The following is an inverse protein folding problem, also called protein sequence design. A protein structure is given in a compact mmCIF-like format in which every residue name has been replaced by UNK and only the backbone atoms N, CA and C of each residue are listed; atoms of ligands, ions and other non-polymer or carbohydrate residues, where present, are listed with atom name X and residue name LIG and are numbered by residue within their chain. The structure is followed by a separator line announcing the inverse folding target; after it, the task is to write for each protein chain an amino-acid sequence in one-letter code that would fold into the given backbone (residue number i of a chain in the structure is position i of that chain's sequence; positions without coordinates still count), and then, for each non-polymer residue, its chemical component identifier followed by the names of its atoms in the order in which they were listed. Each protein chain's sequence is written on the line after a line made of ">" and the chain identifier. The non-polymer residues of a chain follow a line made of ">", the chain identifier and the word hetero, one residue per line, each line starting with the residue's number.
data_IF_093142031498
#
_entry.id   IF_093142031498
#
_cell.length_a   1.000
_cell.length_b   1.000
_cell.length_c   1.000
_cell.angle_alpha   90.00
_cell.angle_beta   90.00
_cell.angle_gamma   90.00
#
_symmetry.space_group_name_H-M   'P 1'
#
loop_
_entity.id
_entity.type
_entity.pdbx_description
1 polymer ?
#
# COMPACT_ATOMS: atom_id res chain seq x y z
N UNK A 1 9.41 -23.51 -50.15
CA UNK A 1 9.97 -22.12 -50.21
C UNK A 1 9.73 -22.42 -47.99
N UNK A 2 11.09 -21.92 -47.26
CA UNK A 2 11.72 -21.96 -46.27
C UNK A 2 11.28 -20.20 -45.59
N UNK A 3 10.96 -20.47 -44.67
CA UNK A 3 10.25 -18.77 -44.07
C UNK A 3 11.82 -18.72 -43.35
N UNK A 4 11.91 -17.42 -43.62
CA UNK A 4 14.01 -16.88 -42.95
C UNK A 4 12.98 -16.58 -41.17
N UNK A 5 13.78 -16.76 -40.77
CA UNK A 5 13.89 -15.92 -39.20
C UNK A 5 14.01 -14.73 -39.35
N UNK A 6 12.89 -14.23 -38.78
CA UNK A 6 13.30 -12.59 -38.50
C UNK A 6 14.39 -12.04 -37.82
N UNK A 7 15.32 -11.25 -37.73
CA UNK A 7 16.40 -10.88 -37.25
C UNK A 7 15.81 -10.41 -35.96
N UNK A 8 16.17 -10.35 -34.86
CA UNK A 8 15.94 -9.65 -33.78
C UNK A 8 17.02 -8.17 -33.94
N UNK A 9 16.31 -7.61 -34.03
CA UNK A 9 16.58 -5.94 -34.20
C UNK A 9 17.46 -5.45 -32.94
N UNK A 10 18.20 -5.02 -33.13
CA UNK A 10 19.48 -4.13 -32.63
C UNK A 10 19.44 -4.53 -31.12
N UNK A 11 20.42 -4.59 -30.23
CA UNK A 11 20.17 -4.70 -28.81
C UNK A 11 19.48 -3.27 -28.27
N UNK A 12 18.78 -3.48 -27.86
CA UNK A 12 18.60 -1.84 -26.77
C UNK A 12 19.25 -1.52 -25.50
N UNK A 13 19.73 -0.94 -25.45
CA UNK A 13 20.62 -0.34 -24.06
C UNK A 13 19.43 -0.68 -23.21
N UNK A 14 18.96 -1.73 -22.03
CA UNK A 14 17.65 -1.05 -21.02
C UNK A 14 18.50 -0.49 -19.72
N UNK A 15 18.18 0.95 -19.65
CA UNK A 15 18.58 1.66 -18.82
C UNK A 15 18.55 1.00 -17.60
N UNK A 16 19.29 1.49 -16.85
CA UNK A 16 19.39 0.73 -15.41
C UNK A 16 18.12 1.29 -14.55
N UNK A 17 17.29 -0.22 -13.85
CA UNK A 17 16.79 0.19 -12.66
C UNK A 17 16.62 0.96 -11.76
N UNK A 18 15.51 1.93 -11.75
CA UNK A 18 15.63 3.20 -11.27
C UNK A 18 14.51 3.19 -9.94
N UNK A 19 13.24 2.14 -9.71
CA UNK A 19 12.10 1.96 -9.13
C UNK A 19 12.39 1.51 -7.46
N UNK A 20 13.26 0.81 -7.53
CA UNK A 20 14.06 0.21 -6.11
C UNK A 20 13.14 -1.06 -5.46
N UNK A 21 12.99 -0.89 -3.95
CA UNK A 21 12.06 -1.90 -3.35
C UNK A 21 10.51 -1.52 -3.72
N UNK A 22 9.91 -2.33 -3.48
CA UNK A 22 8.39 -2.47 -2.96
C UNK A 22 7.92 -1.75 -1.81
N UNK A 23 7.53 -0.68 -1.73
CA UNK A 23 7.00 -0.28 -0.55
C UNK A 23 5.46 -0.54 -0.19
N UNK A 24 4.21 -0.23 -1.36
CA UNK A 24 3.15 -0.23 -0.88
C UNK A 24 2.77 -0.87 -2.32
N UNK A 25 0.94 -1.37 -1.72
CA UNK A 25 0.40 -1.66 -3.07
C UNK A 25 -1.22 -1.12 -2.39
N UNK A 26 -2.43 -0.37 -3.42
CA UNK A 26 -3.01 0.59 -2.68
C UNK A 26 -4.37 -0.36 -3.98
N UNK A 27 -5.44 -0.51 -2.99
CA UNK A 27 -6.87 -1.05 -3.51
C UNK A 27 -7.41 0.10 -3.57
N UNK A 28 -7.89 0.65 -4.40
CA UNK A 28 -8.83 1.58 -4.42
C UNK A 28 -10.42 1.21 -4.31
N UNK A 29 -11.39 2.01 -3.63
CA UNK A 29 -12.47 1.44 -3.62
C UNK A 29 -13.52 2.48 -3.96
N UNK A 30 -14.50 2.70 -4.52
CA UNK A 30 -16.09 3.44 -3.89
C UNK A 30 -16.59 3.57 -2.39
N UNK A 31 -16.01 2.84 -1.84
CA UNK A 31 -16.58 2.58 -0.15
C UNK A 31 -15.55 2.04 0.53
N UNK A 32 -14.83 2.68 1.48
CA UNK A 32 -13.96 2.35 2.54
C UNK A 32 -14.23 0.99 3.20
N UNK A 33 -15.37 1.61 4.25
CA UNK A 33 -15.75 0.23 5.01
C UNK A 33 -16.48 -0.67 4.70
N UNK A 34 -17.44 -0.88 3.90
CA UNK A 34 -17.26 -1.95 3.13
C UNK A 34 -16.47 -2.60 2.93
N UNK A 35 -15.24 -2.08 2.05
CA UNK A 35 -13.97 -2.44 1.71
C UNK A 35 -12.79 -3.31 2.96
N UNK A 36 -12.69 -2.22 4.09
CA UNK A 36 -12.01 -2.72 5.15
C UNK A 36 -12.64 -4.16 5.94
N UNK A 37 -14.46 -4.06 6.22
CA UNK A 37 -15.43 -4.92 6.43
C UNK A 37 -14.78 -6.30 6.09
N UNK A 38 -14.49 -6.18 4.63
CA UNK A 38 -14.00 -7.52 3.58
C UNK A 38 -13.15 -7.69 3.63
N UNK A 39 -12.14 -7.54 4.01
CA UNK A 39 -10.08 -7.54 4.20
C UNK A 39 -10.31 -7.84 5.38
N UNK A 40 -11.19 -7.81 6.60
CA UNK A 40 -11.22 -8.06 7.99
C UNK A 40 -11.22 -9.51 7.98
N UNK A 41 -12.32 -9.54 7.59
CA UNK A 41 -13.29 -11.42 7.25
C UNK A 41 -12.19 -11.82 6.77
N UNK A 42 -11.20 -11.69 5.44
CA UNK A 42 -10.44 -12.22 5.05
C UNK A 42 -9.16 -12.33 5.96
N UNK A 43 -8.76 -11.96 7.25
CA UNK A 43 -7.76 -11.95 7.89
C UNK A 43 -6.57 -10.55 7.69
N UNK A 44 -7.09 -9.19 6.92
CA UNK A 44 -6.33 -8.37 6.36
C UNK A 44 -6.75 -6.99 7.91
N UNK A 45 -6.09 -6.59 8.16
CA UNK A 45 -6.16 -5.36 9.43
C UNK A 45 -5.50 -6.24 10.83
N UNK A 46 -5.79 -5.13 11.98
CA UNK A 46 -6.31 -4.15 11.73
C UNK A 46 -6.16 -2.65 10.56
N UNK A 47 -6.86 -1.46 10.75
CA UNK A 47 -6.84 -0.76 9.55
C UNK A 47 -6.33 0.77 10.38
N UNK A 48 -5.29 1.50 10.33
CA UNK A 48 -5.72 2.82 10.87
C UNK A 48 -5.92 3.72 9.53
N UNK A 49 -6.80 4.75 9.65
CA UNK A 49 -8.06 5.62 9.13
C UNK A 49 -7.41 6.75 9.12
N UNK A 50 -7.50 7.38 7.88
CA UNK A 50 -6.89 8.99 8.22
C UNK A 50 -8.09 9.56 6.93
N UNK A 51 -8.29 10.78 7.11
CA UNK A 51 -8.56 11.73 6.18
C UNK A 51 -7.68 12.65 5.27
N UNK A 52 -7.85 12.47 4.35
CA UNK A 52 -6.91 14.00 3.30
C UNK A 52 -7.68 14.76 2.65
N UNK A 53 -7.48 15.54 3.14
CA UNK A 53 -8.12 16.88 2.83
C UNK A 53 -7.34 18.48 2.66
N UNK A 54 -7.76 19.72 3.02
CA UNK A 54 -7.07 21.17 3.08
C UNK A 54 -6.23 21.06 4.23
N UNK A 55 -6.48 20.54 5.41
CA UNK A 55 -6.03 20.33 7.06
C UNK A 55 -5.18 19.70 6.90
N UNK A 56 -5.28 19.05 6.49
CA UNK A 56 -4.09 17.23 6.64
C UNK A 56 -3.04 17.05 5.67
N UNK A 57 -3.60 17.69 4.09
CA UNK A 57 -2.55 17.67 2.82
C UNK A 57 -3.04 19.00 2.39
N UNK A 58 -2.24 20.41 2.60
CA UNK A 58 -2.36 21.66 2.82
C UNK A 58 -1.91 22.18 1.26
N UNK A 59 -0.98 21.67 1.00
CA UNK A 59 -0.62 21.55 -0.95
C UNK A 59 -0.62 20.47 -1.40
N UNK A 60 -1.71 20.55 -2.06
CA UNK A 60 -1.59 19.82 -3.29
C UNK A 60 -1.51 20.21 -4.73
N UNK A 61 -1.13 19.09 -5.38
CA UNK A 61 -0.48 19.05 -6.98
C UNK A 61 -1.70 18.36 -7.94
N UNK A 62 -2.40 18.69 -9.16
CA UNK A 62 -3.18 17.64 -9.82
C UNK A 62 -2.94 18.03 -11.52
N UNK A 63 -2.51 17.10 -11.93
CA UNK A 63 -2.23 17.47 -13.44
C UNK A 63 -1.70 19.44 -14.22
N UNK A 64 -0.86 19.83 -12.74
CA UNK A 64 -0.13 20.71 -12.79
C UNK A 64 -1.17 21.70 -12.19
N UNK A 65 -2.35 21.36 -11.28
CA UNK A 65 -2.99 22.51 -10.83
C UNK A 65 -2.34 22.47 -9.34
N UNK A 66 -2.15 23.71 -8.99
CA UNK A 66 -1.72 23.41 -7.22
C UNK A 66 -3.04 23.86 -6.79
N UNK A 67 -3.09 23.43 -5.26
CA UNK A 67 -4.33 23.77 -3.99
C UNK A 67 -3.91 23.34 -3.03
N UNK A 68 -5.31 23.98 -1.85
CA UNK A 68 -5.36 23.24 -1.43
C UNK A 68 -6.60 22.21 -1.16
N UNK A 69 -7.62 22.28 -1.85
CA UNK A 69 -8.96 21.94 -2.36
C UNK A 69 -9.00 21.29 -3.65
N UNK A 70 -8.13 20.51 -3.57
CA UNK A 70 -8.45 19.79 -5.48
C UNK A 70 -8.72 18.41 -4.95
N UNK A 71 -8.77 17.77 -4.18
CA UNK A 71 -8.75 16.53 -3.69
C UNK A 71 -9.46 16.16 -2.38
N UNK A 72 -10.73 15.24 -2.05
CA UNK A 72 -10.58 14.58 -1.09
C UNK A 72 -10.35 13.32 -0.64
N UNK A 73 -9.71 12.40 0.09
CA UNK A 73 -10.35 11.34 0.41
C UNK A 73 -10.04 10.46 1.81
N UNK A 74 -10.49 9.47 1.44
CA UNK A 74 -9.87 8.66 2.82
C UNK A 74 -8.96 7.59 2.84
N UNK A 75 -7.87 7.53 3.78
CA UNK A 75 -6.72 6.43 3.45
C UNK A 75 -6.80 5.84 4.86
N UNK A 76 -6.85 4.12 4.17
CA UNK A 76 -6.33 3.57 5.46
C UNK A 76 -5.41 2.52 4.84
N UNK A 77 -4.29 2.58 6.29
CA UNK A 77 -3.60 1.31 5.89
C UNK A 77 -3.37 -0.24 6.67
N UNK A 78 -3.78 -0.83 6.37
CA UNK A 78 -3.22 -1.99 7.29
C UNK A 78 -2.44 -1.99 7.80
N UNK A 79 -2.31 -2.56 9.37
CA UNK A 79 -1.43 -3.13 10.06
C UNK A 79 -0.60 -4.15 9.95
N UNK A 80 0.71 -4.36 9.45
CA UNK A 80 1.92 -4.85 9.13
C UNK A 80 2.94 -5.58 10.58
N UNK A 81 3.07 -6.44 10.78
CA UNK A 81 3.45 -6.94 11.88
C UNK A 81 5.27 -6.89 11.87
N UNK A 82 5.37 -6.88 10.25
CA UNK A 82 6.88 -7.25 9.66
C UNK A 82 7.18 -5.51 9.02
N UNK A 83 7.76 -4.70 9.53
CA UNK A 83 8.11 -3.38 8.66
C UNK A 83 9.03 -3.43 7.57
N UNK A 84 9.66 -4.40 6.95
CA UNK A 84 9.96 -4.39 5.44
C UNK A 84 9.17 -5.37 4.67
N UNK A 85 7.89 -5.46 5.29
CA UNK A 85 6.96 -6.02 3.87
C UNK A 85 6.25 -4.74 3.45
N UNK A 86 5.54 -4.94 1.83
CA UNK A 86 5.21 -3.70 1.36
C UNK A 86 3.97 -3.45 2.44
N UNK A 87 3.53 -2.20 2.85
CA UNK A 87 1.91 -2.16 3.40
C UNK A 87 1.45 -1.91 2.20
N UNK A 88 -0.30 -2.47 2.61
CA UNK A 88 -1.58 -2.37 1.99
C UNK A 88 -2.69 -0.97 2.41
N UNK A 89 -2.63 -0.70 1.25
CA UNK A 89 -3.40 0.80 1.46
C UNK A 89 -4.77 0.61 1.06
N UNK A 90 -5.94 1.21 1.39
CA UNK A 90 -7.00 1.29 0.44
C UNK A 90 -7.37 2.84 0.69
N UNK A 91 -7.68 2.96 -0.22
CA UNK A 91 -8.07 4.22 -0.49
C UNK A 91 -9.67 4.84 -1.10
N UNK A 92 -10.55 5.53 -0.53
CA UNK A 92 -11.21 5.71 -1.02
C UNK A 92 -11.19 7.12 -1.48
N UNK A 93 -11.52 7.20 -2.89
CA UNK A 93 -11.61 9.21 -3.00
C UNK A 93 -13.21 9.63 -3.08
N UNK A 94 -13.16 11.11 -2.64
CA UNK A 94 -14.10 12.02 -1.85
C UNK A 94 -14.80 12.51 -2.97
N UNK A 95 -13.65 13.45 -3.45
CA UNK A 95 -13.74 15.38 -4.15
C UNK A 95 -12.57 14.73 -5.32
N UNK A 96 -12.76 15.91 -6.42
CA UNK A 96 -11.80 15.87 -6.91
C UNK A 96 -11.88 14.81 -7.90
N UNK A 97 -11.27 14.91 -9.24
CA UNK A 97 -10.85 14.17 -10.14
C UNK A 97 -9.58 13.77 -10.17
N UNK A 98 -9.25 12.53 -9.20
CA UNK A 98 -8.36 12.18 -8.67
C UNK A 98 -7.95 11.07 -9.49
N UNK A 99 -6.44 10.24 -9.97
CA UNK A 99 -5.92 9.30 -10.43
C UNK A 99 -7.02 8.18 -9.61
N UNK A 100 -7.23 8.18 -8.93
CA UNK A 100 -8.18 7.29 -8.01
C UNK A 100 -9.75 6.94 -8.59
N UNK A 101 -9.73 8.46 -8.88
CA UNK A 101 -11.50 8.46 -9.49
C UNK A 101 -11.37 8.08 -10.90
N UNK A 102 -10.66 8.80 -11.40
CA UNK A 102 -10.12 8.16 -12.99
C UNK A 102 -10.32 6.47 -13.18
N UNK A 103 -9.69 5.73 -11.94
CA UNK A 103 -9.68 3.99 -12.38
C UNK A 103 -11.10 3.78 -11.63
N UNK A 104 -11.65 4.32 -10.52
CA UNK A 104 -12.93 3.80 -10.58
C UNK A 104 -13.94 4.18 -11.78
N UNK A 105 -13.63 5.24 -12.39
CA UNK A 105 -14.67 5.45 -13.67
C UNK A 105 -14.67 4.17 -14.72
N UNK A 106 -13.41 3.70 -14.81
CA UNK A 106 -12.49 3.40 -16.49
C UNK A 106 -12.76 2.34 -15.65
N UNK A 107 -13.36 1.63 -14.58
CA UNK A 107 -13.70 0.59 -14.45
C UNK A 107 -14.94 -0.06 -13.74
N UNK A 108 -15.81 1.11 -14.22
CA UNK A 108 -17.42 0.41 -13.97
C UNK A 108 -17.73 1.14 -11.95
N UNK A 109 -16.87 1.46 -11.71
CA UNK A 109 -16.47 2.05 -9.99
C UNK A 109 -16.01 0.53 -9.38
N UNK A 110 -15.32 -0.34 -9.54
CA UNK A 110 -15.37 -1.45 -9.48
C UNK A 110 -14.05 -1.51 -8.62
N UNK A 111 -14.03 -1.63 -7.41
CA UNK A 111 -12.38 -1.54 -6.11
C UNK A 111 -11.29 -2.63 -7.22
N UNK A 112 -9.93 -2.27 -6.80
CA UNK A 112 -8.99 -2.77 -7.41
C UNK A 112 -7.30 -2.48 -7.40
N UNK A 113 -6.42 -3.01 -7.73
CA UNK A 113 -5.08 -2.06 -7.31
C UNK A 113 -5.03 -0.95 -8.18
N UNK A 114 -4.94 0.27 -7.80
CA UNK A 114 -4.75 1.50 -8.18
C UNK A 114 -3.47 2.19 -8.19
N UNK A 115 -2.51 1.73 -7.34
CA UNK A 115 -1.32 2.22 -7.98
C UNK A 115 0.15 0.62 -6.94
N UNK A 116 0.77 1.28 -7.08
CA UNK A 116 2.25 0.03 -6.83
C UNK A 116 2.88 1.24 -6.21
N UNK A 117 3.62 1.54 -4.83
CA UNK A 117 4.50 2.52 -4.63
C UNK A 117 5.95 1.84 -4.85
N UNK A 118 6.69 2.74 -4.91
CA UNK A 118 8.15 1.98 -4.89
C UNK A 118 9.01 3.23 -4.08
N UNK A 119 10.28 2.73 -3.31
CA UNK A 119 11.32 3.52 -2.64
C UNK A 119 12.12 4.29 -3.33
N UNK A 120 12.16 4.18 -4.71
CA UNK A 120 13.18 4.50 -5.53
C UNK A 120 14.53 4.95 -4.90
N UNK A 121 15.10 3.80 -4.44
CA UNK A 121 16.34 4.31 -3.79
C UNK A 121 16.78 4.73 -2.69
N UNK A 122 15.12 5.55 -2.17
CA UNK A 122 15.33 6.58 -1.22
C UNK A 122 15.72 7.88 -1.27
N UNK A 123 16.15 8.20 -2.89
CA UNK A 123 16.40 9.49 -2.75
C UNK A 123 15.62 10.61 -2.79
N UNK A 124 15.75 11.71 -2.78
CA UNK A 124 15.12 13.11 -3.22
C UNK A 124 14.17 13.43 -3.91
N UNK A 125 13.03 13.10 -3.31
CA UNK A 125 11.93 13.43 -4.40
C UNK A 125 12.21 14.02 -5.40
N UNK A 126 12.94 15.13 -5.54
CA UNK A 126 13.09 16.26 -6.42
C UNK A 126 14.21 15.34 -7.54
N UNK A 127 14.93 14.06 -7.32
CA UNK A 127 15.88 13.97 -8.09
C UNK A 127 15.11 12.06 -8.48
N UNK A 128 14.02 11.36 -7.46
CA UNK A 128 13.15 10.85 -8.20
C UNK A 128 12.29 11.42 -9.38
N UNK A 129 11.30 12.25 -9.58
CA UNK A 129 10.84 13.11 -10.53
C UNK A 129 12.01 13.30 -11.42
N UNK A 130 13.17 13.93 -11.24
CA UNK A 130 13.78 14.21 -12.68
C UNK A 130 13.91 12.43 -13.54
N UNK A 131 14.43 11.73 -12.66
CA UNK A 131 14.37 10.53 -13.45
C UNK A 131 13.55 9.67 -14.15
N UNK A 132 12.03 10.31 -13.62
CA UNK A 132 10.73 9.73 -14.41
C UNK A 132 10.42 10.73 -15.53
N UNK A 133 11.06 11.97 -15.27
CA UNK A 133 11.11 12.80 -16.41
C UNK A 133 11.50 12.82 -17.28
N UNK A 134 13.12 12.33 -17.37
CA UNK A 134 13.84 12.11 -18.47
C UNK A 134 13.26 10.75 -18.85
N UNK A 135 12.52 9.99 -18.57
CA UNK A 135 11.31 8.53 -19.28
C UNK A 135 10.83 9.01 -19.40
N UNK A 136 10.48 10.50 -19.70
CA UNK A 136 8.78 11.17 -20.17
C UNK A 136 7.80 10.97 -19.31
N UNK A 137 7.87 10.47 -18.05
CA UNK A 137 6.49 10.67 -17.18
C UNK A 137 6.73 11.24 -15.89
N UNK A 138 5.57 12.72 -16.30
CA UNK A 138 5.34 13.47 -15.08
C UNK A 138 4.49 13.03 -14.28
N UNK A 139 4.85 13.84 -13.28
CA UNK A 139 3.64 13.76 -12.06
C UNK A 139 2.30 13.56 -12.78
N UNK A 140 0.89 13.18 -12.28
CA UNK A 140 -0.47 13.19 -12.30
C UNK A 140 -1.05 13.84 -10.75
N UNK A 141 -0.80 13.48 -10.12
CA UNK A 141 -0.91 13.44 -8.09
C UNK A 141 0.25 13.70 -7.29
N UNK A 142 0.08 14.75 -6.68
CA UNK A 142 1.36 15.05 -5.49
C UNK A 142 0.10 15.53 -4.47
N UNK A 143 0.75 15.52 -3.40
CA UNK A 143 0.33 16.28 -1.70
C UNK A 143 1.43 16.05 -0.83
N UNK A 144 1.81 16.62 0.11
CA UNK A 144 2.09 17.17 1.40
C UNK A 144 1.62 16.53 2.73
N UNK A 145 1.67 15.34 2.92
CA UNK A 145 0.76 14.94 4.11
C UNK A 145 1.09 15.30 5.33
N UNK A 146 0.38 16.46 6.41
CA UNK A 146 1.26 16.75 7.56
C UNK A 146 1.29 15.12 8.58
N UNK A 147 2.27 15.25 9.19
CA UNK A 147 2.39 14.30 10.56
C UNK A 147 2.36 15.21 11.73
N UNK A 148 1.97 14.97 13.36
CA UNK A 148 2.58 15.74 14.10
C UNK A 148 3.62 16.30 14.03
N UNK A 149 4.87 15.41 13.85
CA UNK A 149 6.20 16.20 13.15
C UNK A 149 6.83 15.61 11.74
N UNK A 150 6.53 17.06 10.98
CA UNK A 150 7.84 16.78 9.65
C UNK A 150 6.24 16.52 8.85
N UNK A 151 6.64 15.92 7.50
CA UNK A 151 5.93 16.38 6.28
C UNK A 151 6.39 14.88 5.53
N UNK A 152 4.98 13.84 4.76
CA UNK A 152 5.57 13.19 3.96
C UNK A 152 5.09 13.56 2.55
N UNK A 153 5.83 13.33 1.45
CA UNK A 153 5.51 14.02 0.33
C UNK A 153 5.41 12.74 -0.76
N UNK A 154 4.12 12.84 -1.46
CA UNK A 154 3.63 11.19 -1.82
C UNK A 154 3.76 12.23 -3.60
N UNK A 155 3.93 11.39 -4.20
CA UNK A 155 4.12 11.65 -6.42
C UNK A 155 3.87 10.45 -6.77
N UNK A 156 2.28 10.50 -7.71
CA UNK A 156 2.15 9.61 -8.35
C UNK A 156 2.50 10.19 -9.97
N UNK A 157 2.76 9.14 -10.63
CA UNK A 157 3.41 9.17 -11.75
C UNK A 157 2.57 8.47 -12.77
N UNK A 158 2.07 9.24 -14.20
CA UNK A 158 0.45 8.45 -14.83
C UNK A 158 2.02 7.71 -16.22
N UNK A 159 1.85 6.12 -15.43
CA UNK A 159 2.42 4.66 -16.20
C UNK A 159 0.70 4.17 -17.02
N UNK A 160 -0.44 4.74 -16.68
CA UNK A 160 -1.27 4.20 -17.30
C UNK A 160 -1.27 5.11 -18.61
N UNK A 161 -0.97 6.13 -18.77
CA UNK A 161 -1.01 6.85 -20.06
C UNK A 161 0.44 6.01 -20.79
N UNK A 162 1.28 5.24 -20.12
CA UNK A 162 2.56 4.58 -21.18
C UNK A 162 1.99 3.19 -21.38
N UNK A 163 0.63 2.67 -21.05
CA UNK A 163 0.40 1.16 -21.45
C UNK A 163 0.28 0.38 -20.15
N UNK A 164 0.48 1.00 -19.29
CA UNK A 164 0.71 0.04 -18.02
C UNK A 164 -0.57 0.30 -17.38
N UNK A 165 -1.20 -0.75 -16.85
CA UNK A 165 -2.40 -1.44 -15.69
C UNK A 165 -2.89 -0.37 -14.54
N UNK A 166 -1.51 0.00 -14.23
CA UNK A 166 -2.07 0.89 -12.78
C UNK A 166 -1.07 2.36 -12.70
N UNK A 167 -0.90 3.03 -11.77
CA UNK A 167 -0.02 4.21 -11.73
C UNK A 167 0.96 3.26 -10.81
N UNK A 168 2.46 4.04 -10.76
CA UNK A 168 3.37 3.83 -10.07
C UNK A 168 3.61 5.74 -8.86
N UNK A 169 3.46 5.07 -7.58
CA UNK A 169 3.95 6.58 -6.90
C UNK A 169 5.54 6.02 -6.24
N UNK A 170 6.07 7.44 -5.38
CA UNK A 170 6.54 7.20 -4.42
C UNK A 170 6.78 7.97 -3.43
N UNK A 171 7.16 8.16 -2.13
CA UNK A 171 7.06 8.23 -1.31
C UNK A 171 8.46 8.82 -0.33
N UNK A 172 8.41 10.34 -0.02
CA UNK A 172 9.28 10.64 0.26
C UNK A 172 8.97 11.43 1.81
N UNK A 173 9.42 10.71 3.05
CA UNK A 173 9.03 11.26 4.35
C UNK A 173 10.43 12.16 5.28
N UNK A 174 9.81 13.20 6.03
CA UNK A 174 10.73 14.40 6.28
C UNK A 174 11.47 13.55 7.53
N UNK A 175 12.82 14.06 7.96
CA UNK A 175 13.64 13.02 8.58
C UNK A 175 13.06 12.92 10.12
N UNK A 176 11.97 14.15 10.57
CA UNK A 176 11.30 14.43 12.13
C UNK A 176 9.75 13.83 11.91
N UNK A 177 9.44 12.79 10.68
CA UNK A 177 7.82 12.40 10.65
C UNK A 177 7.57 11.74 11.82
N UNK A 178 6.09 12.08 12.28
CA UNK A 178 5.70 11.42 13.15
C UNK A 178 4.37 11.23 12.80
N UNK A 179 3.45 10.24 12.33
CA UNK A 179 2.35 9.98 12.00
C UNK A 179 1.45 10.63 12.81
N UNK A 180 0.30 11.17 12.25
CA UNK A 180 -0.23 12.23 12.78
C UNK A 180 -1.79 11.27 13.80
N UNK A 181 -2.89 11.76 13.81
CA UNK A 181 -4.05 11.05 14.72
C UNK A 181 -4.65 10.25 13.95
N UNK A 182 -4.85 8.75 13.93
CA UNK A 182 -5.89 8.05 13.46
C UNK A 182 -7.16 7.73 13.98
N UNK A 183 -7.70 7.33 13.30
CA UNK A 183 -8.91 5.92 13.50
C UNK A 183 -8.48 4.50 13.76
N UNK A 184 -9.04 3.88 14.65
CA UNK A 184 -8.15 2.19 14.22
C UNK A 184 -9.81 1.69 13.60
N UNK A 185 -9.74 0.92 12.71
CA UNK A 185 -10.98 -0.18 12.23
C UNK A 185 -10.94 -1.68 11.95
N UNK A 186 -11.68 -2.72 12.66
CA UNK A 186 -12.71 -2.38 13.01
C UNK A 186 -12.15 -1.83 14.78
N UNK A 187 -11.10 -1.68 15.26
CA UNK A 187 -10.73 -1.69 16.62
C UNK A 187 -9.47 -1.95 16.42
N UNK A 188 -8.99 -1.42 17.31
CA UNK A 188 -6.90 -1.16 17.64
C UNK A 188 -7.03 -2.88 17.80
N UNK A 189 -5.31 -3.13 17.33
CA UNK A 189 -5.23 -4.93 17.70
C UNK A 189 -4.95 -5.36 18.86
N UNK A 190 -5.79 -6.59 18.88
CA UNK A 190 -5.98 -7.50 20.21
C UNK A 190 -3.93 -8.04 19.83
N UNK A 191 -3.68 -7.90 21.55
CA UNK A 191 -1.98 -8.29 21.58
C UNK A 191 -2.62 -10.16 22.16
N UNK A 192 -2.51 -10.91 20.95
CA UNK A 192 -3.20 -12.19 20.57
C UNK A 192 -1.79 -12.75 21.20
N UNK A 193 -0.57 -12.54 21.37
CA UNK A 193 0.57 -13.07 21.92
C UNK A 193 0.48 -13.66 23.13
N UNK A 194 -0.54 -13.59 23.83
CA UNK A 194 -0.94 -14.36 24.95
C UNK A 194 -1.62 -15.48 24.78
N UNK A 195 -2.40 -15.94 23.70
CA UNK A 195 -2.97 -16.95 23.50
C UNK A 195 -2.42 -18.55 23.24
N UNK A 196 -0.70 -18.22 23.18
CA UNK A 196 -0.21 -19.54 23.13
C UNK A 196 0.51 -20.26 24.55
N UNK A 197 0.12 -21.47 24.79
CA UNK A 197 0.60 -22.25 26.20
C UNK A 197 -0.57 -22.20 27.09
N UNK A 198 -1.34 -22.94 26.61
CA UNK A 198 -2.11 -24.35 27.25
C UNK A 198 -2.78 -25.02 26.68
N UNK A 199 -1.92 -26.13 25.97
CA UNK A 199 -1.97 -27.58 25.82
C UNK A 199 -1.45 -28.18 26.71
N UNK A 200 -1.99 -28.65 27.78
CA UNK A 200 -2.15 -29.63 29.04
C UNK A 200 -2.46 -30.77 28.29
N UNK A 201 -1.78 -31.85 28.47
CA UNK A 201 -1.66 -33.01 27.57
C UNK A 201 -2.80 -34.36 27.76
N UNK A 202 -2.71 -35.04 26.74
CA UNK A 202 -3.22 -35.88 26.02
C UNK A 202 -3.47 -37.03 27.04
N UNK A 203 -3.71 -37.77 27.75
CA UNK A 203 -3.47 -38.80 28.61
C UNK A 203 -3.78 -39.60 27.85
N UNK A 204 -2.79 -40.07 26.95
CA UNK A 204 -2.39 -41.52 26.39
C UNK A 204 -2.42 -42.54 27.61
N UNK A 205 -3.45 -43.43 27.94
CA UNK A 205 -3.24 -44.68 28.97
C UNK A 205 -2.99 -45.85 28.36
N UNK A 206 -1.80 -46.03 27.92
CA UNK A 206 -1.35 -47.44 28.27
C UNK A 206 -1.64 -48.35 28.94
N UNK A 207 -2.26 -49.34 28.79
CA UNK A 207 -2.58 -50.82 29.75
C UNK A 207 -1.35 -51.47 29.69
N UNK A 208 -0.60 -51.64 30.83
CA UNK A 208 0.29 -53.46 30.57
C UNK A 208 -0.02 -53.38 32.24
N UNK A 209 -0.55 -54.21 32.57
CA UNK A 209 -0.34 -54.67 34.30
C UNK A 209 -0.44 -56.28 34.00
N UNK A 210 0.83 -56.83 34.11
CA UNK A 210 1.57 -58.06 35.15
C UNK A 210 2.33 -57.03 36.49
N UNK A 211 1.77 -57.59 37.48
CA UNK A 211 1.46 -58.76 37.80
C UNK A 211 2.24 -59.16 39.47
N UNK A 212 1.43 -59.62 40.22
CA UNK A 212 1.93 -59.84 41.58
C UNK A 212 1.73 -59.48 42.82
N UNK A 213 0.84 -59.94 43.65
CA UNK A 213 0.24 -59.42 45.30
C UNK A 213 2.02 -59.95 45.96
N UNK A 214 2.07 -58.81 47.45
CA UNK A 214 1.80 -60.13 48.87
C UNK A 214 1.63 -58.90 49.44
N UNK A 215 0.56 -59.75 50.55
CA UNK A 215 0.29 -59.41 51.71
C UNK A 215 1.53 -58.76 52.73
N UNK A 216 1.15 -57.50 53.80
CA UNK A 216 0.89 -57.52 54.73
C UNK A 216 0.87 -56.38 55.20
#
# INVERSE_FOLDING_TARGET
>A
MASSPSARSSSMQVPSPILGSLNEICIVTPNLYKTLDSLTRLGLGPFRVFMFDSTTVPKQELRGKQGSDLYTMHVAFAQNPDPNEPVVEIIQPLTGQTSMQDYLDTHNNQEGVQHIAFNMEDLPMVERQKRMKERGIEPLMQGWWRGKKGETHFCFFDTVGKGLATCFETIEFSEDWEEPEFEWYPGPPVDDLKRSRTFGPSSGSGQGADGLEILL
#
